data_IF_766132461324
#
_entry.id   IF_766132461324
#
_cell.length_a   1.000
_cell.length_b   1.000
_cell.length_c   1.000
_cell.angle_alpha   90.00
_cell.angle_beta   90.00
_cell.angle_gamma   90.00
#
_symmetry.space_group_name_H-M   'P 1'
#
loop_
_entity.id
_entity.type
_entity.pdbx_description
1 polymer ?
#
# COMPACT_ATOMS: atom_id res chain seq x y z
N UNK A 1 -11.30 -22.44 -11.88
CA UNK A 1 -11.91 -21.49 -10.80
C UNK A 1 -12.24 -20.28 -11.34
N UNK A 2 -13.14 -19.86 -11.51
CA UNK A 2 -14.04 -18.67 -11.93
C UNK A 2 -13.61 -17.50 -11.41
N UNK A 3 -13.04 -16.64 -12.13
CA UNK A 3 -12.25 -15.51 -11.77
C UNK A 3 -13.45 -13.91 -11.26
N UNK A 4 -13.41 -13.42 -10.13
CA UNK A 4 -13.94 -12.46 -10.22
C UNK A 4 -13.63 -10.98 -11.05
N UNK A 5 -14.58 -10.69 -11.48
CA UNK A 5 -14.70 -9.00 -12.25
C UNK A 5 -13.39 -8.24 -10.86
N UNK A 6 -12.74 -7.16 -11.51
CA UNK A 6 -12.44 -6.47 -10.30
C UNK A 6 -13.36 -5.33 -9.52
N UNK A 7 -14.70 -4.86 -9.96
CA UNK A 7 -15.91 -4.34 -9.35
C UNK A 7 -16.45 -5.17 -8.45
N UNK A 8 -16.37 -6.57 -9.00
CA UNK A 8 -17.23 -7.35 -8.30
C UNK A 8 -16.15 -7.81 -6.82
N UNK A 9 -15.20 -7.82 -6.93
CA UNK A 9 -14.67 -7.58 -5.85
C UNK A 9 -13.49 -6.96 -4.49
N UNK A 10 -14.01 -5.89 -5.42
CA UNK A 10 -14.24 -4.40 -4.60
C UNK A 10 -15.55 -4.47 -3.99
N UNK A 11 -16.49 -4.65 -4.22
CA UNK A 11 -17.93 -4.41 -3.48
C UNK A 11 -17.96 -5.70 -2.66
N UNK A 12 -17.35 -6.61 -2.58
CA UNK A 12 -17.13 -7.93 -1.80
C UNK A 12 -16.16 -7.30 -0.72
N UNK A 13 -15.09 -7.03 -1.00
CA UNK A 13 -14.15 -6.48 0.06
C UNK A 13 -14.53 -5.51 1.14
N UNK A 14 -15.18 -4.58 0.17
CA UNK A 14 -15.90 -3.30 1.03
C UNK A 14 -16.84 -3.35 2.04
N UNK A 15 -17.66 -4.51 1.36
CA UNK A 15 -19.02 -4.61 2.18
C UNK A 15 -18.34 -5.76 3.46
N UNK A 16 -17.65 -6.33 3.41
CA UNK A 16 -16.65 -7.41 4.29
C UNK A 16 -15.45 -6.18 5.43
N UNK A 17 -15.36 -5.19 5.27
CA UNK A 17 -14.72 -4.74 5.81
C UNK A 17 -15.47 -3.46 6.38
N UNK A 18 -16.60 -3.23 6.40
CA UNK A 18 -16.97 -2.19 6.99
C UNK A 18 -17.00 -2.20 8.33
N UNK A 19 -17.03 -3.11 9.12
CA UNK A 19 -16.59 -3.28 10.74
C UNK A 19 -15.32 -2.99 10.90
N UNK A 20 -14.48 -3.38 10.46
CA UNK A 20 -13.51 -3.31 10.64
C UNK A 20 -12.37 -1.57 10.47
N UNK A 21 -13.45 -1.24 9.46
CA UNK A 21 -13.29 0.40 9.26
C UNK A 21 -13.99 0.99 9.74
N UNK A 22 -14.89 1.08 11.02
CA UNK A 22 -15.72 1.31 11.76
C UNK A 22 -15.67 0.75 12.54
N UNK A 23 -14.91 0.50 13.88
CA UNK A 23 -14.80 -0.07 14.97
C UNK A 23 -15.77 -0.23 15.97
N UNK A 24 -15.78 1.43 16.02
CA UNK A 24 -16.66 1.88 17.03
C UNK A 24 -18.50 2.39 16.81
N UNK A 25 -18.93 1.44 15.83
CA UNK A 25 -19.96 1.70 15.13
C UNK A 25 -20.84 0.24 15.77
N UNK A 26 -21.95 0.69 15.61
CA UNK A 26 -23.37 -0.23 16.26
C UNK A 26 -22.84 -1.19 14.87
N UNK A 27 -23.80 -2.46 15.41
CA UNK A 27 -24.06 -3.62 14.20
C UNK A 27 -25.43 -2.89 13.55
N UNK A 28 -26.23 -2.41 14.23
CA UNK A 28 -27.55 -2.28 13.42
C UNK A 28 -27.30 -0.81 12.23
N UNK A 29 -26.01 0.12 12.20
CA UNK A 29 -25.99 1.17 11.80
C UNK A 29 -24.87 0.97 10.79
N UNK A 30 -24.38 0.15 10.18
CA UNK A 30 -23.55 -0.40 9.43
C UNK A 30 -23.64 -0.12 7.87
N UNK A 31 -25.13 -0.73 7.33
CA UNK A 31 -25.23 -0.83 6.10
C UNK A 31 -25.04 0.68 5.33
N UNK A 32 -25.26 1.37 6.21
CA UNK A 32 -25.02 3.17 5.27
C UNK A 32 -23.35 3.17 4.89
N UNK A 33 -22.31 2.46 6.04
CA UNK A 33 -21.27 2.45 6.53
C UNK A 33 -20.22 2.45 4.86
N UNK A 34 -18.79 2.93 4.61
CA UNK A 34 -18.21 2.52 4.00
C UNK A 34 -17.32 1.76 4.30
N UNK A 35 -16.51 0.62 3.99
CA UNK A 35 -15.74 -0.41 4.18
C UNK A 35 -14.06 0.15 3.34
N UNK A 36 -13.30 -0.25 3.54
CA UNK A 36 -12.15 -0.78 3.28
C UNK A 36 -11.82 -0.85 1.64
N UNK A 37 -11.49 -0.37 0.86
CA UNK A 37 -11.16 -0.47 -0.47
C UNK A 37 -9.85 -0.84 -0.97
N UNK A 38 -10.16 -1.55 -2.20
CA UNK A 38 -9.22 -2.63 -2.86
C UNK A 38 -8.19 -1.67 -3.02
N UNK A 39 -8.62 -0.20 -3.78
CA UNK A 39 -7.51 0.79 -3.78
C UNK A 39 -6.33 1.28 -2.66
N UNK A 40 -7.25 1.50 -1.54
CA UNK A 40 -7.04 1.73 0.05
C UNK A 40 -5.74 0.59 0.35
N UNK A 41 -6.47 -0.53 -0.11
CA UNK A 41 -5.21 -1.66 0.10
C UNK A 41 -3.95 -1.88 -0.92
N UNK A 42 -3.93 -1.71 -1.60
CA UNK A 42 -3.40 -1.58 -2.17
C UNK A 42 -2.37 -0.49 -2.73
N UNK A 43 -2.90 0.91 -2.12
CA UNK A 43 -1.79 1.98 -1.62
C UNK A 43 -1.24 2.02 -0.59
N UNK A 44 -1.81 1.21 1.03
CA UNK A 44 -1.17 0.82 1.67
C UNK A 44 0.37 -0.04 1.45
N UNK A 45 0.09 -1.26 0.76
CA UNK A 45 0.98 -2.48 0.64
C UNK A 45 2.26 -1.53 -0.53
N UNK A 46 2.11 -0.56 -1.37
CA UNK A 46 3.18 0.24 -2.18
C UNK A 46 3.35 0.88 -1.10
N UNK A 47 3.42 1.66 -0.40
CA UNK A 47 3.90 2.60 0.11
C UNK A 47 4.68 2.13 1.43
N UNK A 48 3.85 0.74 2.25
CA UNK A 48 4.53 -0.40 2.90
C UNK A 48 6.50 -0.83 2.30
N UNK A 49 5.58 -1.08 0.88
CA UNK A 49 6.66 -1.48 0.14
C UNK A 49 8.26 -0.54 -0.17
N UNK A 50 7.60 0.87 -0.73
CA UNK A 50 8.38 1.80 -0.63
C UNK A 50 9.06 2.29 0.89
N UNK A 51 8.49 2.24 2.28
CA UNK A 51 9.24 2.02 3.46
C UNK A 51 10.64 1.52 3.44
N UNK A 52 10.15 0.08 3.03
CA UNK A 52 11.33 -1.23 2.57
C UNK A 52 12.23 -1.00 2.27
N UNK A 53 12.18 0.02 1.54
CA UNK A 53 13.70 0.62 0.43
C UNK A 53 13.94 -0.64 -0.74
N UNK A 54 12.10 -0.85 -1.10
CA UNK A 54 11.92 -1.89 -2.45
C UNK A 54 12.08 -0.66 -3.69
N UNK A 55 13.13 -1.23 -4.27
CA UNK A 55 13.83 -0.47 -5.75
C UNK A 55 12.49 -0.33 -6.32
N UNK A 56 12.42 1.48 -7.60
CA UNK A 56 11.50 1.84 -8.03
C UNK A 56 11.50 0.50 -8.95
N UNK A 57 11.91 -0.03 -9.97
CA UNK A 57 12.22 -1.41 -10.78
C UNK A 57 11.42 -2.20 -10.76
N UNK A 58 11.55 -2.83 -9.19
CA UNK A 58 10.50 -3.92 -8.78
C UNK A 58 9.43 -3.47 -8.34
N UNK A 59 8.73 -2.02 -7.74
CA UNK A 59 7.66 -1.42 -7.18
C UNK A 59 6.88 -1.70 -8.42
N UNK A 60 7.74 -0.79 -9.86
CA UNK A 60 7.00 -0.81 -10.91
C UNK A 60 6.17 -2.07 -11.70
N UNK A 61 7.01 -2.89 -11.51
CA UNK A 61 6.38 -4.31 -12.17
C UNK A 61 5.93 -5.34 -10.87
N UNK A 62 5.88 -5.23 -10.05
CA UNK A 62 4.86 -5.51 -9.39
C UNK A 62 3.44 -4.85 -9.10
N UNK A 63 3.45 -3.46 -9.26
CA UNK A 63 2.08 -2.61 -9.53
C UNK A 63 1.66 -2.78 -10.66
N UNK A 64 2.67 -2.79 -11.64
CA UNK A 64 2.24 -2.65 -12.86
C UNK A 64 2.01 -1.06 -13.43
N UNK A 65 2.54 -0.65 -12.92
CA UNK A 65 2.99 0.96 -13.58
C UNK A 65 3.93 1.24 -14.79
N UNK A 66 3.50 1.76 -15.77
CA UNK A 66 3.73 1.78 -16.79
C UNK A 66 4.82 3.22 -16.85
N UNK A 67 4.89 3.90 -15.45
CA UNK A 67 5.72 4.96 -15.52
C UNK A 67 6.15 4.89 -13.88
N UNK A 68 7.03 6.00 -13.41
CA UNK A 68 7.57 6.29 -12.05
C UNK A 68 6.82 7.35 -12.11
N UNK A 69 6.01 8.30 -12.94
CA UNK A 69 4.93 9.04 -12.58
C UNK A 69 3.84 8.73 -12.32
N UNK A 70 3.42 7.33 -12.40
CA UNK A 70 2.07 7.01 -12.06
C UNK A 70 2.13 5.99 -10.79
N UNK A 71 3.25 5.58 -9.91
CA UNK A 71 3.81 5.05 -9.06
C UNK A 71 3.77 6.09 -8.19
N UNK A 72 4.68 7.39 -8.14
CA UNK A 72 4.48 8.11 -7.37
C UNK A 72 3.06 8.56 -6.36
N UNK A 73 2.17 8.49 -6.62
CA UNK A 73 1.11 8.07 -6.34
C UNK A 73 0.59 7.19 -4.93
N UNK A 74 1.60 6.33 -5.21
CA UNK A 74 1.29 5.29 -4.59
C UNK A 74 2.71 5.01 -3.22
N UNK A 75 3.92 5.10 -4.06
CA UNK A 75 4.91 5.08 -3.54
C UNK A 75 5.80 5.67 -2.59
N UNK A 76 5.49 6.07 -1.37
CA UNK A 76 5.39 7.25 -0.62
C UNK A 76 6.22 7.30 0.58
N UNK A 77 7.58 6.72 0.84
CA UNK A 77 8.32 6.37 1.71
C UNK A 77 8.70 7.83 2.44
N UNK A 78 8.79 7.69 3.98
CA UNK A 78 8.95 8.27 5.11
C UNK A 78 10.27 8.54 5.05
N UNK A 79 10.47 9.94 5.68
CA UNK A 79 11.61 10.81 5.41
C UNK A 79 12.31 9.92 6.43
N UNK A 80 12.36 9.01 7.33
CA UNK A 80 12.84 8.68 7.85
C UNK A 80 13.11 6.78 7.27
N UNK A 81 12.60 6.53 6.84
CA UNK A 81 12.66 5.43 5.54
C UNK A 81 13.93 6.08 4.84
N UNK A 82 14.26 6.82 4.07
CA UNK A 82 14.68 8.00 2.76
C UNK A 82 15.99 7.53 3.85
N UNK A 83 15.75 8.81 5.56
CA UNK A 83 17.53 8.45 5.96
C UNK A 83 17.80 7.10 6.30
N UNK A 84 17.12 6.26 6.16
CA UNK A 84 17.69 4.66 7.06
C UNK A 84 18.44 4.01 5.26
N UNK A 85 18.00 4.72 4.39
CA UNK A 85 18.13 3.90 3.44
C UNK A 85 19.24 4.78 2.68
N UNK A 86 19.70 6.13 2.55
CA UNK A 86 20.95 6.59 2.58
C UNK A 86 22.22 6.02 3.64
N UNK A 87 22.17 5.98 5.30
CA UNK A 87 22.65 5.94 5.83
C UNK A 87 23.30 4.67 5.82
N UNK A 88 22.15 3.35 5.07
CA UNK A 88 22.76 2.34 4.64
C UNK A 88 23.89 1.89 3.64
N UNK A 89 23.66 3.25 2.94
CA UNK A 89 24.42 3.33 1.47
C UNK A 89 25.60 3.95 1.38
N UNK A 90 25.94 4.36 2.91
CA UNK A 90 27.29 5.48 3.09
C UNK A 90 28.66 4.44 2.80
N UNK A 91 29.52 5.05 1.75
CA UNK A 91 30.53 4.34 1.89
C UNK A 91 31.34 4.49 3.32
N UNK A 92 31.31 5.18 3.78
CA UNK A 92 32.45 5.25 5.56
C UNK A 92 31.93 4.58 6.49
N UNK A 93 30.42 4.23 6.45
CA UNK A 93 29.70 3.11 7.77
C UNK A 93 30.63 1.76 6.95
N UNK A 94 30.72 1.41 5.79
CA UNK A 94 31.50 0.08 5.35
C UNK A 94 32.49 0.30 5.68
N UNK A 95 33.34 1.49 6.45
CA UNK A 95 34.81 0.69 6.13
C UNK A 95 34.91 0.67 7.92
N UNK A 96 34.07 0.68 8.64
CA UNK A 96 34.02 0.69 9.98
C UNK A 96 33.75 -0.88 10.95
N UNK A 97 33.04 -1.46 9.77
CA UNK A 97 32.87 -2.79 10.07
C UNK A 97 34.22 -3.96 10.34
#
# INVERSE_FOLDING_TARGET
>A
MNRLSYRRAEEIFEENTRLLANPLTREEDIEELEGFTLHRLRHSALTHDAERSISTPMLLARSRHASVRSLERYARPSVDSVAAHVAASDPAARRRG
#
